data_IF_651504541943
#
_entry.id   IF_651504541943
#
_cell.length_a   1.000
_cell.length_b   1.000
_cell.length_c   1.000
_cell.angle_alpha   90.00
_cell.angle_beta   90.00
_cell.angle_gamma   90.00
#
_symmetry.space_group_name_H-M   'P 1'
#
loop_
_entity.id
_entity.type
_entity.pdbx_description
1 polymer ?
#
# COMPACT_ATOMS: atom_id res chain seq x y z
N UNK A 1 -6.26 -17.84 13.79
CA UNK A 1 -5.65 -16.26 13.38
C UNK A 1 -6.33 -15.36 12.56
N UNK A 2 -6.60 -14.25 12.53
CA UNK A 2 -7.73 -13.48 11.61
C UNK A 2 -6.72 -12.62 10.63
N UNK A 3 -7.57 -12.83 9.36
CA UNK A 3 -6.88 -12.51 8.28
C UNK A 3 -6.92 -10.69 7.83
N UNK A 4 -6.17 -9.87 7.45
CA UNK A 4 -6.77 -8.44 7.50
C UNK A 4 -6.33 -8.29 6.11
N UNK A 5 -7.56 -7.63 5.33
CA UNK A 5 -7.94 -7.43 4.04
C UNK A 5 -7.40 -5.78 4.01
N UNK A 6 -7.07 -5.21 2.90
CA UNK A 6 -7.38 -4.07 2.03
C UNK A 6 -8.79 -3.75 2.17
N UNK A 7 -8.98 -2.61 2.01
CA UNK A 7 -10.80 -1.67 1.98
C UNK A 7 -10.70 -2.77 0.31
N UNK A 8 -11.51 -3.85 0.21
CA UNK A 8 -11.83 -3.62 -1.55
C UNK A 8 -13.03 -3.28 -2.06
N UNK A 9 -13.50 -2.54 -1.25
CA UNK A 9 -14.82 -2.09 -2.33
C UNK A 9 -14.21 -0.59 -3.44
N UNK A 10 -12.93 -0.98 -3.29
CA UNK A 10 -12.26 0.07 -4.10
C UNK A 10 -12.05 -0.27 -5.36
N UNK A 11 -11.90 -1.86 -5.78
CA UNK A 11 -11.24 -2.51 -6.33
C UNK A 11 -11.72 -2.20 -7.52
N UNK A 12 -13.70 -2.00 -7.48
CA UNK A 12 -14.16 -1.59 -9.10
C UNK A 12 -14.19 -0.57 -9.14
N UNK A 13 -13.37 0.55 -8.46
CA UNK A 13 -12.73 2.15 -9.12
C UNK A 13 -11.17 2.35 -9.89
N UNK A 14 -10.76 1.72 -9.07
CA UNK A 14 -9.31 1.39 -9.10
C UNK A 14 -8.47 0.65 -8.91
N UNK A 15 -7.37 -0.34 -9.50
CA UNK A 15 -6.35 -1.14 -8.77
C UNK A 15 -5.24 -0.61 -9.48
N UNK A 16 -4.33 -0.15 -8.65
CA UNK A 16 -2.60 0.01 -8.71
C UNK A 16 -1.96 -1.17 -9.47
N UNK A 17 -2.02 -2.27 -9.58
CA UNK A 17 -1.73 -3.13 -10.67
C UNK A 17 -1.98 -3.07 -11.90
N UNK A 18 -2.92 -2.22 -12.14
CA UNK A 18 -3.28 -1.97 -13.78
C UNK A 18 -2.93 -0.66 -14.03
N UNK A 19 -2.62 0.21 -12.92
CA UNK A 19 -2.20 1.60 -13.88
C UNK A 19 -0.96 1.52 -13.86
N UNK A 20 -0.56 2.09 -15.43
CA UNK A 20 0.88 2.00 -15.41
C UNK A 20 1.55 3.18 -14.91
N UNK A 21 0.87 4.64 -14.31
CA UNK A 21 1.58 5.09 -13.28
C UNK A 21 1.86 5.33 -11.94
N UNK A 22 1.16 3.62 -11.49
CA UNK A 22 1.27 3.28 -10.17
C UNK A 22 2.62 3.05 -9.91
N UNK A 23 3.70 2.96 -8.69
CA UNK A 23 4.66 2.23 -8.19
C UNK A 23 4.25 0.56 -8.05
N UNK A 24 3.31 0.21 -7.83
CA UNK A 24 2.31 -1.28 -8.07
C UNK A 24 2.19 -1.46 -9.40
N UNK A 25 2.45 -0.85 -10.45
CA UNK A 25 2.03 -1.59 -12.01
C UNK A 25 2.71 -2.74 -12.09
N UNK A 26 1.84 -3.60 -12.86
CA UNK A 26 2.44 -4.95 -13.10
C UNK A 26 2.37 -5.92 -11.71
N UNK A 27 2.13 -5.49 -10.91
CA UNK A 27 1.94 -6.33 -9.54
C UNK A 27 1.08 -7.34 -9.25
N UNK A 28 1.36 -8.58 -9.24
CA UNK A 28 0.74 -10.23 -9.34
C UNK A 28 0.37 -10.08 -7.89
N UNK A 29 -0.70 -10.89 -7.62
CA UNK A 29 -1.14 -11.09 -6.08
C UNK A 29 -1.80 -12.54 -6.32
N UNK A 30 -1.45 -13.22 -5.24
CA UNK A 30 -1.82 -14.87 -5.19
C UNK A 30 -2.89 -14.93 -3.91
N UNK A 31 -4.13 -14.98 -4.19
CA UNK A 31 -5.28 -14.78 -3.50
C UNK A 31 -5.41 -15.81 -2.90
N UNK A 32 -4.55 -17.32 -3.05
CA UNK A 32 -5.04 -18.12 -2.38
C UNK A 32 -4.07 -18.36 -0.91
N UNK A 33 -3.00 -18.14 -0.74
CA UNK A 33 -1.79 -17.47 -0.03
C UNK A 33 -1.90 -16.36 1.11
N UNK A 34 -1.67 -16.36 2.45
CA UNK A 34 -0.98 -15.45 3.16
C UNK A 34 0.28 -15.86 3.50
N UNK A 35 0.96 -14.93 3.54
CA UNK A 35 2.40 -15.15 3.50
C UNK A 35 3.68 -14.89 4.64
N UNK A 36 2.83 -13.94 5.11
CA UNK A 36 3.41 -13.37 6.02
C UNK A 36 2.33 -12.80 7.57
N UNK A 37 2.39 -12.68 8.87
CA UNK A 37 1.79 -12.58 9.44
C UNK A 37 2.54 -11.31 10.61
N UNK A 38 0.91 -10.75 10.99
CA UNK A 38 1.77 -9.00 11.97
C UNK A 38 0.60 -9.38 13.17
N UNK A 39 1.63 -9.32 14.61
CA UNK A 39 0.59 -9.25 15.82
C UNK A 39 -0.20 -10.75 15.80
N UNK A 40 0.01 -11.24 14.78
CA UNK A 40 -1.07 -12.13 14.97
C UNK A 40 -2.20 -12.72 13.92
N UNK A 41 -2.27 -11.95 12.96
CA UNK A 41 -2.98 -11.44 11.96
C UNK A 41 -2.16 -12.03 10.60
N UNK A 42 -2.94 -12.98 9.41
CA UNK A 42 -2.25 -13.26 8.46
C UNK A 42 -2.40 -11.39 7.72
N UNK A 43 -1.16 -11.46 6.87
CA UNK A 43 -1.36 -10.23 6.01
C UNK A 43 -2.12 -10.69 4.31
N UNK A 44 -3.27 -10.53 4.20
CA UNK A 44 -3.76 -10.62 2.84
C UNK A 44 -2.68 -10.59 1.33
N UNK A 45 -2.87 -11.25 0.93
CA UNK A 45 -2.26 -11.09 -0.42
C UNK A 45 -2.38 -9.79 -1.28
N UNK A 46 -3.59 -8.91 -0.89
CA UNK A 46 -4.04 -8.27 -1.72
C UNK A 46 -2.78 -6.30 -0.92
N UNK A 47 -2.68 -6.59 -0.21
CA UNK A 47 -1.60 -5.59 0.56
C UNK A 47 -0.23 -5.44 -0.11
N UNK A 48 0.39 -3.90 -0.45
CA UNK A 48 2.00 -4.34 -0.98
C UNK A 48 3.04 -4.04 -0.39
N UNK A 49 3.83 -4.55 -0.66
CA UNK A 49 5.18 -4.39 0.49
C UNK A 49 5.99 -3.08 -0.62
N UNK A 50 6.96 -2.53 0.38
CA UNK A 50 7.60 -1.82 0.03
C UNK A 50 8.81 -1.59 0.77
N UNK A 51 9.29 -3.04 1.28
CA UNK A 51 10.78 -3.24 1.63
C UNK A 51 10.52 -2.86 3.15
N UNK A 52 9.39 -2.44 3.52
CA UNK A 52 9.26 -2.40 5.36
C UNK A 52 9.14 -4.30 5.47
N UNK A 53 9.60 -4.36 6.51
CA UNK A 53 9.29 -5.61 6.94
C UNK A 53 7.52 -5.56 7.93
N UNK A 54 7.03 -4.53 8.99
CA UNK A 54 6.26 -4.41 9.16
C UNK A 54 5.43 -3.49 8.81
N UNK A 55 5.18 -3.15 7.95
CA UNK A 55 4.33 -2.02 7.44
C UNK A 55 3.77 -1.99 5.93
N UNK A 56 2.54 -2.21 5.28
CA UNK A 56 1.98 -2.68 4.47
C UNK A 56 1.16 -1.24 3.49
N UNK A 57 0.97 -1.08 2.66
CA UNK A 57 0.26 -0.30 2.10
C UNK A 57 -0.70 -0.65 0.73
N UNK A 58 -1.69 0.06 0.41
CA UNK A 58 -2.37 -0.48 -0.62
C UNK A 58 -3.33 1.18 -1.36
N UNK A 59 -3.19 1.06 -2.20
CA UNK A 59 -2.94 2.62 -3.04
C UNK A 59 -5.02 2.45 -2.90
N UNK A 60 -5.43 2.93 -2.80
CA UNK A 60 -7.35 2.55 -2.92
C UNK A 60 -7.89 3.38 -4.03
N UNK A 61 -7.20 4.63 -4.25
CA UNK A 61 -7.62 5.25 -5.64
C UNK A 61 -6.37 6.35 -5.89
N UNK A 62 -6.41 6.59 -6.96
CA UNK A 62 -5.42 7.87 -7.80
C UNK A 62 -5.97 8.43 -8.96
N UNK A 63 -6.18 9.43 -8.69
CA UNK A 63 -6.63 10.62 -9.74
C UNK A 63 -5.84 11.79 -10.09
N UNK A 64 -5.04 11.53 -11.26
CA UNK A 64 -4.16 12.36 -11.59
C UNK A 64 -4.12 13.75 -12.06
N UNK A 65 -5.99 13.19 -12.42
CA UNK A 65 -6.19 15.16 -12.65
C UNK A 65 -6.41 16.08 -11.73
N UNK A 66 -6.77 15.59 -10.55
CA UNK A 66 -7.00 16.21 -9.57
C UNK A 66 -5.93 16.19 -8.79
N UNK A 67 -5.00 15.52 -9.27
CA UNK A 67 -3.57 15.23 -8.37
C UNK A 67 -3.50 14.83 -7.16
N UNK A 68 -4.96 13.92 -6.33
CA UNK A 68 -5.05 13.29 -5.22
C UNK A 68 -4.32 11.75 -5.58
N UNK A 69 -4.39 11.06 -4.49
CA UNK A 69 -4.30 9.55 -4.04
C UNK A 69 -4.61 9.11 -2.15
N UNK A 70 -5.16 7.94 -2.19
CA UNK A 70 -5.93 7.47 -1.00
C UNK A 70 -4.76 6.41 -1.28
N UNK A 71 -4.10 5.93 0.11
CA UNK A 71 -3.50 5.03 0.09
C UNK A 71 -3.85 4.34 1.89
N UNK A 72 -3.93 3.28 2.16
CA UNK A 72 -4.28 2.43 2.83
C UNK A 72 -3.69 1.82 3.47
N UNK A 73 -2.78 2.17 4.77
CA UNK A 73 -1.84 1.85 5.45
C UNK A 73 -2.13 0.09 6.91
N UNK A 74 -1.50 -0.75 6.93
CA UNK A 74 -1.56 -1.46 7.68
C UNK A 74 -0.21 -2.33 8.45
N UNK A 75 -0.38 -2.07 9.94
CA UNK A 75 1.29 -2.06 10.27
C UNK A 75 1.46 -1.34 11.19
N UNK A 76 3.27 -1.15 11.58
CA UNK A 76 3.88 -0.62 12.85
C UNK A 76 4.92 0.12 11.66
N UNK A 77 4.45 1.28 12.06
CA UNK A 77 6.01 2.59 11.18
C UNK A 77 7.51 2.18 12.35
N UNK A 78 8.26 1.38 12.07
CA UNK A 78 9.50 1.34 12.54
C UNK A 78 10.37 2.20 12.18
N UNK A 79 10.90 3.33 12.18
CA UNK A 79 11.89 4.35 11.51
C UNK A 79 13.35 3.53 11.76
N UNK A 80 13.48 3.60 13.32
CA UNK A 80 14.67 3.69 13.80
C UNK A 80 15.44 2.02 13.68
N UNK A 81 14.65 0.70 13.40
CA UNK A 81 15.06 -0.38 13.07
C UNK A 81 15.01 -0.40 11.20
N UNK A 82 13.93 0.13 10.13
CA UNK A 82 13.77 -0.46 9.11
C UNK A 82 13.99 0.81 7.79
N UNK A 83 13.74 1.73 9.03
CA UNK A 83 13.84 3.16 7.81
C UNK A 83 12.55 3.04 7.12
N UNK A 84 11.21 2.72 7.86
CA UNK A 84 10.20 2.63 6.77
C UNK A 84 9.69 4.05 6.32
N UNK A 85 9.47 5.08 6.99
CA UNK A 85 9.73 6.58 6.37
C UNK A 85 10.23 6.98 5.05
N UNK A 86 11.64 6.03 5.20
CA UNK A 86 12.08 6.38 3.92
C UNK A 86 12.07 5.69 2.55
N UNK A 87 11.91 3.89 2.98
CA UNK A 87 11.00 3.28 2.06
C UNK A 87 10.19 3.49 1.35
N UNK A 88 8.72 4.22 2.14
CA UNK A 88 7.81 4.95 1.59
C UNK A 88 7.46 5.84 0.92
N UNK A 89 8.95 6.80 1.32
CA UNK A 89 9.09 8.22 0.69
C UNK A 89 9.39 7.69 -0.80
N UNK A 90 10.43 6.71 -0.83
CA UNK A 90 11.30 6.21 -2.18
C UNK A 90 10.31 5.65 -2.92
N UNK A 91 9.66 4.37 -2.60
CA UNK A 91 9.29 3.58 -3.38
C UNK A 91 7.72 3.71 -3.60
N UNK A 92 7.16 4.58 -2.92
CA UNK A 92 5.38 5.12 -3.31
C UNK A 92 5.47 6.54 -3.17
N UNK A 93 5.98 7.39 -2.51
CA UNK A 93 5.59 9.01 -2.52
C UNK A 93 6.37 9.53 -3.56
N UNK A 94 7.29 9.13 -3.98
CA UNK A 94 8.17 10.14 -4.93
C UNK A 94 7.75 9.57 -6.47
N UNK A 95 7.44 8.54 -6.45
CA UNK A 95 7.38 7.59 -7.54
C UNK A 95 5.68 8.48 -8.26
N UNK A 96 4.82 8.47 -6.75
CA UNK A 96 3.83 9.13 -7.50
C UNK A 96 3.45 11.17 -7.50
N UNK A 97 4.87 11.69 -6.73
CA UNK A 97 5.02 12.98 -7.18
C UNK A 97 5.43 13.22 -8.39
N UNK A 98 6.40 12.40 -8.87
CA UNK A 98 6.75 12.29 -10.54
C UNK A 98 6.02 12.00 -11.44
N UNK A 99 4.58 11.84 -11.38
CA UNK A 99 3.56 11.20 -11.77
C UNK A 99 2.35 12.92 -11.55
N UNK A 100 2.62 13.45 -10.86
CA UNK A 100 1.92 14.98 -11.00
C UNK A 100 0.92 14.81 -9.16
N UNK A 101 0.96 13.61 -8.41
CA UNK A 101 0.50 13.85 -7.04
C UNK A 101 0.80 14.59 -5.81
N UNK A 102 0.34 15.29 -5.69
CA UNK A 102 0.62 16.54 -4.85
C UNK A 102 -0.26 16.64 -3.37
N UNK A 103 -1.30 15.56 -3.47
CA UNK A 103 -2.13 15.48 -2.47
C UNK A 103 -2.37 13.96 -1.43
N UNK A 104 -1.75 13.50 -0.59
CA UNK A 104 -2.26 12.26 -0.24
C UNK A 104 -2.76 12.14 0.70
N UNK A 105 -3.58 10.88 0.99
CA UNK A 105 -4.48 11.13 1.93
C UNK A 105 -4.47 9.29 2.44
N UNK A 106 -4.17 9.17 4.06
CA UNK A 106 -3.16 8.32 4.76
C UNK A 106 -4.46 7.82 5.22
N UNK A 107 -4.65 6.64 5.33
CA UNK A 107 -5.92 5.86 5.80
C UNK A 107 -4.88 4.72 6.61
N UNK A 108 -4.48 4.95 8.02
CA UNK A 108 -3.57 3.80 9.01
C UNK A 108 -4.17 3.13 9.81
N UNK A 109 -4.48 1.49 9.45
CA UNK A 109 -4.94 0.78 10.44
C UNK A 109 -3.73 -0.05 11.27
N UNK A 110 -4.12 -0.15 12.66
CA UNK A 110 -3.20 -0.44 13.63
C UNK A 110 -3.67 -2.15 14.12
N UNK A 111 -3.45 -3.22 13.98
CA UNK A 111 -2.72 -4.32 15.13
C UNK A 111 -3.56 -4.52 16.36
#
# INVERSE_FOLDING_TARGET
MQDIEPFYQWESHYVASKDPRSPFYGRLYNTSMYENDIYGYYIHPFWDEFESPTLYCKILFADYNRQFVIIEMFGEWNDTLHNDIMWFKRNVIDHLIGQGINQFILMHEQP
#
